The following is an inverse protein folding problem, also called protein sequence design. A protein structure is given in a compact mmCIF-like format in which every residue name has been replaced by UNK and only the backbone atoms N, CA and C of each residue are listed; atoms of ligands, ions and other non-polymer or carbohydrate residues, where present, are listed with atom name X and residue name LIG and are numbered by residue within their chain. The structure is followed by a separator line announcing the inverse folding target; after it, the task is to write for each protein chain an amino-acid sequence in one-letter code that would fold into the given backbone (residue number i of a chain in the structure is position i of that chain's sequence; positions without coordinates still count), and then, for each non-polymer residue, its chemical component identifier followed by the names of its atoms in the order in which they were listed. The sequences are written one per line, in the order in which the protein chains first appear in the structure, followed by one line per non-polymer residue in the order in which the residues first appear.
data_IF_641981839808
#
_entry.id   IF_641981839808
#
_cell.length_a   1.000
_cell.length_b   1.000
_cell.length_c   1.000
_cell.angle_alpha   90.00
_cell.angle_beta   90.00
_cell.angle_gamma   90.00
#
_symmetry.space_group_name_H-M   'P 1'
#
loop_
_entity.id
_entity.type
_entity.pdbx_description
1 polymer ?
#
# COMPACT_ATOMS: atom_id res chain seq x y z
N UNK A 1 6.99 -12.47 0.85
CA UNK A 1 5.83 -11.95 -0.18
C UNK A 1 5.59 -10.80 -0.17
N UNK A 2 5.90 -10.12 -1.75
CA UNK A 2 5.90 -8.28 -1.41
C UNK A 2 4.42 -8.20 -1.44
N UNK A 3 4.01 -7.05 -0.68
CA UNK A 3 2.76 -6.29 -1.01
C UNK A 3 2.07 -5.74 -1.56
N UNK A 4 3.10 -5.40 -3.02
CA UNK A 4 2.33 -5.40 -4.14
C UNK A 4 1.77 -6.63 -4.82
N UNK A 5 2.38 -7.84 -4.53
CA UNK A 5 1.89 -9.08 -5.07
C UNK A 5 0.37 -9.38 -4.17
N UNK A 6 0.66 -9.24 -3.32
CA UNK A 6 -0.66 -9.42 -2.68
C UNK A 6 -1.85 -8.48 -2.79
N UNK A 7 -1.60 -7.38 -3.34
CA UNK A 7 -2.82 -6.14 -3.39
C UNK A 7 -3.44 -6.46 -5.09
N UNK A 8 -2.61 -7.12 -5.94
CA UNK A 8 -2.70 -7.39 -7.10
C UNK A 8 -3.95 -9.08 -6.77
N UNK A 9 -3.36 -9.62 -6.04
CA UNK A 9 -4.05 -10.79 -5.80
C UNK A 9 -5.18 -10.63 -5.26
N UNK A 10 -5.71 -9.59 -4.38
CA UNK A 10 -6.53 -9.15 -3.67
C UNK A 10 -7.98 -8.57 -4.81
N UNK A 11 -7.20 -7.85 -5.62
CA UNK A 11 -7.97 -7.03 -6.41
C UNK A 11 -8.26 -8.23 -7.67
N UNK A 12 -7.78 -9.20 -8.12
CA UNK A 12 -8.38 -9.97 -8.85
C UNK A 12 -9.18 -11.15 -8.56
N UNK A 13 -9.34 -11.38 -7.21
CA UNK A 13 -10.24 -12.09 -5.83
C UNK A 13 -11.72 -11.12 -6.18
N UNK A 14 -11.26 -9.82 -6.05
CA UNK A 14 -12.40 -9.12 -5.89
C UNK A 14 -13.24 -9.16 -7.74
N UNK A 15 -12.57 -8.80 -8.37
CA UNK A 15 -13.30 -9.13 -9.48
C UNK A 15 -14.19 -10.72 -9.58
N UNK A 16 -13.57 -11.40 -9.49
CA UNK A 16 -13.67 -12.75 -10.12
C UNK A 16 -14.91 -12.85 -9.14
N UNK A 17 -15.27 -12.37 -7.93
CA UNK A 17 -16.22 -12.26 -6.86
C UNK A 17 -17.25 -11.66 -7.15
N UNK A 18 -17.55 -10.67 -7.85
CA UNK A 18 -18.05 -10.03 -8.50
C UNK A 18 -18.99 -10.64 -9.92
N UNK A 19 -17.73 -10.87 -10.67
CA UNK A 19 -18.26 -11.28 -12.04
C UNK A 19 -19.24 -12.99 -11.70
N UNK A 20 -19.10 -13.61 -10.57
CA UNK A 20 -19.93 -14.46 -9.97
C UNK A 20 -20.86 -14.16 -9.03
N UNK A 21 -20.81 -12.88 -8.93
CA UNK A 21 -22.70 -12.70 -8.11
C UNK A 21 -22.42 -12.66 -6.44
N UNK A 22 -20.86 -12.64 -6.29
CA UNK A 22 -20.66 -13.32 -4.69
C UNK A 22 -20.20 -11.81 -4.16
N UNK A 23 -21.06 -10.85 -4.05
CA UNK A 23 -21.38 -9.05 -3.59
C UNK A 23 -20.44 -9.45 -2.32
N UNK A 24 -20.67 -9.89 -1.36
CA UNK A 24 -20.16 -9.98 0.35
C UNK A 24 -18.39 -10.29 -0.21
N UNK A 25 -18.47 -11.22 -0.81
CA UNK A 25 -17.00 -11.55 -1.23
C UNK A 25 -16.03 -10.41 -1.37
N UNK A 26 -16.93 -10.02 -2.62
CA UNK A 26 -15.77 -8.68 -3.34
C UNK A 26 -15.50 -7.73 -2.54
N UNK A 27 -16.58 -7.35 -1.82
CA UNK A 27 -16.69 -6.07 -0.75
C UNK A 27 -15.67 -6.87 0.65
N UNK A 28 -15.25 -8.18 0.62
CA UNK A 28 -14.04 -8.38 1.65
C UNK A 28 -12.80 -8.10 0.94
N UNK A 29 -12.78 -8.48 -0.31
CA UNK A 29 -11.52 -8.51 -1.26
C UNK A 29 -11.46 -6.68 -1.38
N UNK A 30 -12.31 -5.89 -1.08
CA UNK A 30 -11.95 -4.76 -1.44
C UNK A 30 -11.89 -3.94 0.17
N UNK A 31 -11.95 -4.47 1.39
CA UNK A 31 -11.42 -3.83 2.49
C UNK A 31 -9.85 -4.19 2.69
N UNK A 32 -9.67 -5.75 2.34
CA UNK A 32 -8.08 -5.66 2.04
C UNK A 32 -7.40 -4.75 1.34
N UNK A 33 -7.96 -4.66 -0.05
CA UNK A 33 -7.04 -3.85 -1.38
C UNK A 33 -6.96 -1.99 -0.26
N UNK A 34 -7.99 -1.85 0.11
CA UNK A 34 -7.92 -0.39 1.32
C UNK A 34 -6.81 -0.48 2.23
N UNK A 35 -6.85 -1.40 2.37
CA UNK A 35 -5.76 -1.50 3.69
C UNK A 35 -4.71 -1.46 3.33
N UNK A 36 -4.18 -2.52 2.35
CA UNK A 36 -2.82 -2.72 1.42
C UNK A 36 -2.20 -1.38 0.60
N UNK A 37 -3.37 -0.35 0.00
CA UNK A 37 -3.07 0.70 -0.17
C UNK A 37 -2.53 1.56 0.79
N UNK A 38 -3.33 1.76 2.14
CA UNK A 38 -2.98 2.58 3.10
C UNK A 38 -1.45 2.52 3.70
N UNK A 39 -1.41 0.68 3.96
CA UNK A 39 -0.25 0.96 4.22
C UNK A 39 1.13 0.56 3.33
N UNK A 40 0.72 0.51 2.05
CA UNK A 40 1.62 0.86 0.98
C UNK A 40 2.31 2.63 1.10
N UNK A 41 0.97 3.92 1.22
CA UNK A 41 1.38 4.64 1.18
C UNK A 41 1.77 5.44 2.41
N UNK A 42 1.69 4.58 3.37
CA UNK A 42 2.10 5.25 5.07
C UNK A 42 4.27 4.51 4.71
N UNK A 43 4.24 3.63 3.97
CA UNK A 43 5.34 3.37 3.76
C UNK A 43 6.20 4.60 3.14
N UNK A 44 5.69 4.84 2.46
CA UNK A 44 6.30 5.72 1.49
C UNK A 44 6.12 6.92 2.16
N UNK A 45 5.13 7.38 2.56
CA UNK A 45 5.16 8.95 3.37
C UNK A 45 6.46 8.67 4.55
N UNK A 46 6.92 7.53 4.86
CA UNK A 46 8.40 6.76 6.38
C UNK A 46 9.39 6.74 5.70
N UNK A 47 9.24 6.60 4.35
CA UNK A 47 10.78 7.00 3.71
C UNK A 47 10.92 8.53 3.22
N UNK A 48 9.88 9.02 2.87
CA UNK A 48 10.16 9.96 2.51
C UNK A 48 10.38 11.36 3.67
N UNK A 49 9.36 10.92 4.86
CA UNK A 49 10.21 11.81 6.30
C UNK A 49 11.83 11.61 6.92
N UNK A 50 12.16 10.50 6.52
CA UNK A 50 13.91 9.89 6.28
C UNK A 50 14.33 10.76 5.66
N UNK A 51 14.07 10.54 4.42
CA UNK A 51 15.00 11.07 3.64
C UNK A 51 14.99 12.96 4.05
N UNK A 52 13.76 13.57 4.36
CA UNK A 52 14.19 15.14 4.56
C UNK A 52 14.78 15.10 5.47
N UNK A 53 15.31 14.92 6.89
CA UNK A 53 16.04 14.71 8.20
C UNK A 53 17.22 14.01 7.76
N UNK A 54 17.77 13.94 6.38
CA UNK A 54 19.13 13.14 6.32
C UNK A 54 19.58 14.10 4.97
N UNK A 55 19.23 15.38 5.48
CA UNK A 55 19.66 16.53 4.50
C UNK A 55 20.33 18.07 4.82
N UNK A 56 20.62 17.36 6.86
CA UNK A 56 20.92 18.69 7.24
C UNK A 56 22.27 18.21 8.05
N UNK A 57 23.11 17.53 7.96
CA UNK A 57 24.39 17.67 8.31
C UNK A 57 25.85 17.23 7.05
N UNK A 58 26.86 18.04 6.98
CA UNK A 58 27.66 18.87 7.41
C UNK A 58 27.91 19.82 6.75
N UNK A 59 27.54 20.93 7.15
CA UNK A 59 28.61 22.33 6.17
C UNK A 59 29.29 22.86 7.24
N UNK A 60 29.68 22.77 8.41
CA UNK A 60 30.57 23.24 9.24
C UNK A 60 31.69 23.91 8.50
N UNK A 61 31.57 25.14 8.10
CA UNK A 61 32.50 26.18 7.73
C UNK A 61 33.14 26.64 9.46
N UNK A 62 34.05 26.07 9.88
CA UNK A 62 34.49 27.02 11.26
C UNK A 62 36.10 26.85 10.92
#
# INVERSE_FOLDING_TARGET
MNTQGVLVRAMNAATKARERGFINTADAFDGIVKSLLRLMNSQTQSIDEKRGNSSTDEFHFH
#
